data_IF_057628637648
#
_entry.id   IF_057628637648
#
_cell.length_a   1.000
_cell.length_b   1.000
_cell.length_c   1.000
_cell.angle_alpha   90.00
_cell.angle_beta   90.00
_cell.angle_gamma   90.00
#
_symmetry.space_group_name_H-M   'P 1'
#
loop_
_entity.id
_entity.type
_entity.pdbx_description
1 polymer ?
#
# COMPACT_ATOMS: atom_id res chain seq x y z
N UNK A 1 19.26 6.12 26.89
CA UNK A 1 19.33 5.69 25.24
C UNK A 1 20.36 6.26 25.25
N UNK A 2 21.36 5.02 24.04
CA UNK A 2 22.12 5.62 23.04
C UNK A 2 21.26 6.49 22.20
N UNK A 3 21.77 7.97 21.81
CA UNK A 3 21.40 8.84 21.14
C UNK A 3 21.66 8.58 19.40
N UNK A 4 22.35 8.11 19.21
CA UNK A 4 22.62 6.68 17.64
C UNK A 4 21.63 5.80 17.63
N UNK A 5 21.46 5.30 18.38
CA UNK A 5 20.45 4.30 18.25
C UNK A 5 19.18 5.25 17.86
N UNK A 6 18.59 5.84 18.51
CA UNK A 6 17.34 6.61 18.37
C UNK A 6 17.33 7.54 17.08
N UNK A 7 18.65 8.00 16.58
CA UNK A 7 18.63 8.86 15.51
C UNK A 7 18.62 7.47 14.03
N UNK A 8 19.25 6.73 14.49
CA UNK A 8 19.29 5.46 13.45
C UNK A 8 18.06 5.07 13.24
N UNK A 9 17.27 4.75 13.78
CA UNK A 9 15.72 4.23 14.07
C UNK A 9 14.74 5.31 13.33
N UNK A 10 14.81 6.33 13.76
CA UNK A 10 14.40 7.60 12.95
C UNK A 10 14.07 7.82 11.52
N UNK A 11 15.86 7.45 11.25
CA UNK A 11 16.62 7.08 9.70
C UNK A 11 15.57 6.41 9.11
N UNK A 12 15.75 5.01 9.75
CA UNK A 12 15.38 3.82 9.28
C UNK A 12 13.53 4.05 8.60
N UNK A 13 13.48 5.09 9.55
CA UNK A 13 11.65 4.58 9.61
C UNK A 13 11.22 5.94 8.49
N UNK A 14 12.16 6.94 8.62
CA UNK A 14 11.79 7.73 7.40
C UNK A 14 12.45 7.26 6.11
N UNK A 15 13.27 7.08 6.01
CA UNK A 15 13.63 6.19 3.88
C UNK A 15 12.37 5.23 3.91
N UNK A 16 11.64 3.83 4.78
CA UNK A 16 10.85 3.22 4.77
C UNK A 16 9.51 3.95 4.51
N UNK A 17 9.24 4.49 4.89
CA UNK A 17 7.79 5.61 4.79
C UNK A 17 7.96 6.33 3.38
N UNK A 18 9.26 7.13 2.84
CA UNK A 18 9.55 7.52 1.68
C UNK A 18 9.29 6.91 0.60
N UNK A 19 9.93 5.62 0.54
CA UNK A 19 9.90 4.78 -0.59
C UNK A 19 8.60 3.96 -0.46
N UNK A 20 7.83 3.68 0.51
CA UNK A 20 6.41 3.31 0.73
C UNK A 20 5.80 3.98 -0.27
N UNK A 21 5.48 5.50 0.02
CA UNK A 21 4.58 6.65 0.06
C UNK A 21 5.05 7.08 -1.92
N UNK A 22 6.63 6.44 -2.48
CA UNK A 22 6.64 6.45 -4.01
C UNK A 22 5.48 5.48 -4.83
N UNK A 23 4.78 4.53 -4.05
CA UNK A 23 3.85 3.42 -4.56
C UNK A 23 2.25 3.44 -4.67
N UNK A 24 2.17 4.26 -3.09
CA UNK A 24 0.90 4.70 -2.54
C UNK A 24 0.01 5.54 -3.36
N UNK A 25 0.79 6.13 -4.09
CA UNK A 25 -0.39 7.34 -4.94
C UNK A 25 -0.41 6.76 -6.17
N UNK A 26 0.40 6.16 -6.70
CA UNK A 26 0.66 5.79 -8.13
C UNK A 26 -0.74 4.11 -7.88
N UNK A 27 -0.68 3.48 -6.95
CA UNK A 27 -1.87 2.74 -6.88
C UNK A 27 -3.08 3.07 -6.64
N UNK A 28 -3.32 3.68 -5.55
CA UNK A 28 -4.56 5.01 -5.46
C UNK A 28 -5.41 5.37 -6.95
N UNK A 29 -4.47 5.94 -7.47
CA UNK A 29 -4.37 6.74 -8.72
C UNK A 29 -4.86 5.76 -9.85
N UNK A 30 -4.16 5.05 -10.16
CA UNK A 30 -3.98 3.94 -11.41
C UNK A 30 -5.32 2.95 -10.87
N UNK A 31 -5.66 2.62 -9.74
CA UNK A 31 -6.92 2.31 -9.05
C UNK A 31 -8.28 2.60 -9.98
N UNK A 32 -8.44 3.97 -9.48
CA UNK A 32 -9.24 4.56 -10.01
C UNK A 32 -9.47 4.57 -11.64
N UNK A 33 -8.20 4.82 -12.49
CA UNK A 33 -7.89 4.71 -13.78
C UNK A 33 -8.42 3.52 -14.55
N UNK A 34 -7.80 2.35 -14.14
CA UNK A 34 -8.54 1.17 -14.24
C UNK A 34 -9.99 0.88 -14.35
N UNK A 35 -10.88 1.14 -13.23
CA UNK A 35 -12.10 0.59 -13.34
C UNK A 35 -12.55 1.81 -14.32
N UNK A 36 -12.27 3.28 -14.75
CA UNK A 36 -13.31 4.39 -15.33
C UNK A 36 -13.33 3.80 -16.82
N UNK A 37 -11.93 3.19 -16.99
CA UNK A 37 -11.22 2.51 -18.57
C UNK A 37 -11.85 1.41 -18.85
N UNK A 38 -12.31 0.28 -18.08
CA UNK A 38 -12.96 -0.62 -17.97
C UNK A 38 -14.32 -0.60 -18.10
N UNK A 39 -14.83 0.47 -17.15
CA UNK A 39 -16.44 0.68 -17.47
C UNK A 39 -16.34 1.25 -18.17
N UNK A 40 -16.04 2.21 -19.14
CA UNK A 40 -15.94 2.54 -20.61
C UNK A 40 -15.91 1.57 -22.16
N UNK A 41 -14.89 0.88 -21.37
CA UNK A 41 -15.11 -0.86 -22.14
C UNK A 41 -16.20 -1.11 -22.32
N UNK A 42 -17.21 -1.77 -21.15
CA UNK A 42 -18.70 -2.59 -20.20
C UNK A 42 -19.77 -1.33 -21.43
N UNK A 43 -19.61 -0.25 -20.86
CA UNK A 43 -20.26 0.56 -21.62
C UNK A 43 -20.98 0.68 -23.15
N UNK A 44 -19.20 1.23 -23.75
CA UNK A 44 -19.12 1.28 -25.34
C UNK A 44 -19.04 0.11 -26.26
N UNK A 45 -18.67 -1.50 -25.21
CA UNK A 45 -18.21 -2.26 -25.93
C UNK A 45 -16.81 -1.98 -26.96
N UNK A 46 -16.28 -0.77 -26.96
CA UNK A 46 -15.04 -0.67 -27.78
C UNK A 46 -13.62 -1.41 -27.20
N UNK A 47 -12.92 -2.03 -28.28
CA UNK A 47 -12.04 -3.11 -27.90
C UNK A 47 -10.68 -2.21 -27.79
N UNK A 48 -10.82 -1.27 -27.78
CA UNK A 48 -9.29 0.02 -27.78
C UNK A 48 -9.35 0.15 -26.02
N UNK A 49 -10.21 0.13 -25.53
CA UNK A 49 -10.47 0.58 -24.07
C UNK A 49 -10.01 -1.02 -23.47
N UNK A 50 -10.36 -2.24 -23.41
CA UNK A 50 -9.90 -3.00 -23.00
C UNK A 50 -8.52 -3.66 -23.38
N UNK A 51 -8.24 -2.87 -24.25
CA UNK A 51 -6.09 -3.37 -24.20
C UNK A 51 -5.72 -2.25 -23.42
N UNK A 52 -6.01 -0.80 -23.25
CA UNK A 52 -5.69 0.23 -22.71
C UNK A 52 -5.82 -0.41 -21.08
N UNK A 53 -6.63 -0.99 -20.89
CA UNK A 53 -7.06 -1.34 -18.88
C UNK A 53 -6.27 -2.11 -18.96
N UNK A 54 -5.88 -3.49 -19.58
CA UNK A 54 -4.63 -4.34 -19.74
C UNK A 54 -3.43 -3.88 -19.58
N UNK A 55 -3.31 -2.83 -20.57
CA UNK A 55 -1.77 -2.14 -20.10
C UNK A 55 -1.67 -1.95 -19.22
N UNK A 56 -2.55 -0.39 -18.64
CA UNK A 56 -1.98 -0.31 -17.52
C UNK A 56 -2.35 -0.71 -15.73
N UNK A 57 -2.81 -2.19 -16.40
CA UNK A 57 -3.05 -3.25 -15.34
C UNK A 57 -1.87 -3.72 -15.51
N UNK A 58 -0.99 -4.16 -15.63
CA UNK A 58 0.50 -4.73 -15.50
C UNK A 58 1.11 -3.67 -15.21
N UNK A 59 1.21 -2.28 -15.37
CA UNK A 59 2.21 -1.18 -14.44
C UNK A 59 1.23 -1.04 -13.30
N UNK A 60 0.03 -1.19 -13.20
CA UNK A 60 -0.47 -1.10 -12.13
C UNK A 60 0.16 -2.39 -10.99
N UNK A 61 0.12 -3.44 -11.94
CA UNK A 61 0.03 -4.95 -10.04
C UNK A 61 1.66 -4.73 -10.42
N UNK A 62 2.87 -4.39 -11.02
CA UNK A 62 4.34 -4.03 -10.95
C UNK A 62 4.29 -3.31 -9.52
N UNK A 63 3.80 -1.85 -9.77
CA UNK A 63 3.92 -0.89 -8.73
C UNK A 63 2.85 -1.49 -7.56
N UNK A 64 1.83 -2.35 -7.82
CA UNK A 64 1.15 -2.56 -6.34
C UNK A 64 2.06 -3.69 -5.39
N UNK A 65 2.89 -4.55 -6.14
CA UNK A 65 3.32 -5.68 -5.23
C UNK A 65 4.44 -5.07 -4.79
N UNK A 66 5.36 -4.02 -5.15
CA UNK A 66 6.31 -2.89 -3.99
C UNK A 66 5.66 -2.22 -2.88
N UNK A 67 4.44 -1.94 -3.41
CA UNK A 67 3.89 -1.36 -2.74
C UNK A 67 3.21 -2.08 -1.38
N UNK A 68 2.90 -2.87 -1.62
CA UNK A 68 2.72 -4.45 -0.30
C UNK A 68 4.22 -4.46 0.25
N UNK A 69 4.81 -5.19 -0.46
CA UNK A 69 6.23 -5.46 -0.25
C UNK A 69 7.04 -4.57 1.03
N UNK A 70 6.90 -2.82 0.94
CA UNK A 70 7.11 -1.72 1.80
C UNK A 70 6.42 -1.53 2.45
N UNK A 71 4.93 -2.03 2.48
CA UNK A 71 3.81 -1.99 3.94
C UNK A 71 3.93 -2.23 4.60
N UNK A 72 4.33 -4.27 4.07
CA UNK A 72 4.88 -5.01 5.19
C UNK A 72 5.69 -5.03 5.96
N UNK A 73 6.90 -4.17 5.23
CA UNK A 73 8.36 -4.04 5.88
C UNK A 73 8.52 -2.52 7.15
N UNK A 74 6.99 -1.47 6.99
CA UNK A 74 6.65 -0.67 7.33
C UNK A 74 5.47 -0.88 8.54
N UNK A 75 4.84 -1.66 8.62
CA UNK A 75 3.97 -2.40 9.73
C UNK A 75 5.05 -3.27 10.90
N UNK A 76 5.86 -4.09 10.28
CA UNK A 76 6.72 -4.72 11.42
C UNK A 76 8.08 -3.85 11.93
N UNK A 77 8.13 -2.66 11.04
CA UNK A 77 8.34 -1.39 12.04
C UNK A 77 8.56 -0.88 13.33
N UNK A 78 7.25 -0.68 13.76
CA UNK A 78 6.17 -0.46 14.47
C UNK A 78 6.34 -1.20 16.05
N UNK A 79 6.70 -2.61 15.51
CA UNK A 79 6.79 -3.77 16.62
C UNK A 79 8.63 -3.45 17.02
N UNK A 80 9.50 -3.77 15.83
CA UNK A 80 10.75 -4.15 16.06
C UNK A 80 11.79 -2.17 16.48
N UNK A 81 11.59 -1.73 16.36
CA UNK A 81 12.37 -0.20 16.33
C UNK A 81 11.67 0.97 17.56
N UNK A 82 9.74 0.61 17.51
CA UNK A 82 9.51 1.21 18.15
C UNK A 82 8.47 0.71 18.97
N UNK A 83 8.86 -0.13 19.99
CA UNK A 83 8.56 -1.41 20.85
C UNK A 83 7.72 -0.24 21.82
N UNK A 84 8.66 0.49 22.39
CA UNK A 84 7.64 1.19 23.61
C UNK A 84 6.72 2.10 23.20
N UNK A 85 6.71 2.47 21.93
CA UNK A 85 5.75 3.17 21.20
C UNK A 85 4.22 2.25 21.32
N UNK A 86 4.83 1.33 21.01
CA UNK A 86 3.72 0.05 20.63
C UNK A 86 2.85 -0.52 21.97
N UNK A 87 4.04 0.25 22.99
CA UNK A 87 3.31 -0.96 23.77
C UNK A 87 2.07 0.74 24.63
N UNK A 88 3.16 1.62 24.15
CA UNK A 88 2.20 2.85 24.83
C UNK A 88 1.06 3.62 24.64
N UNK A 89 0.84 3.01 23.22
CA UNK A 89 -0.31 3.32 22.51
C UNK A 89 -0.82 2.34 21.49
N UNK A 90 -0.47 1.35 21.78
CA UNK A 90 -0.80 0.18 20.83
C UNK A 90 -2.56 -0.28 21.06
N UNK A 91 -3.41 -0.29 21.89
CA UNK A 91 -4.45 -0.27 22.27
C UNK A 91 -5.46 0.63 21.57
N UNK A 92 -4.98 2.04 21.25
CA UNK A 92 -5.50 2.81 20.46
C UNK A 92 -4.95 3.09 18.93
N UNK A 93 -3.78 3.01 19.32
CA UNK A 93 -3.46 2.79 17.13
C UNK A 93 -3.34 1.64 16.74
N UNK A 94 -3.07 0.47 17.27
CA UNK A 94 -3.17 -0.75 16.76
C UNK A 94 -4.78 -1.64 15.85
N UNK A 95 -5.68 -0.34 16.19
CA UNK A 95 -6.80 -0.86 16.35
C UNK A 95 -6.98 -0.98 15.23
N UNK A 96 -7.08 0.49 14.90
CA UNK A 96 -7.12 1.06 12.98
C UNK A 96 -6.18 0.07 12.15
N UNK A 97 -4.91 -0.35 12.60
CA UNK A 97 -4.15 -0.96 11.63
C UNK A 97 -5.02 -2.17 11.29
N UNK A 98 -5.26 -3.28 12.37
CA UNK A 98 -6.13 -4.33 12.05
C UNK A 98 -7.16 -4.03 11.30
N UNK A 99 -8.00 -3.52 11.63
CA UNK A 99 -9.32 -2.63 10.74
C UNK A 99 -8.81 -2.72 9.36
N UNK A 100 -7.84 -1.79 9.06
CA UNK A 100 -7.33 -1.81 7.78
C UNK A 100 -7.04 -3.26 6.52
N UNK A 101 -5.90 -4.10 7.93
CA UNK A 101 -6.06 -5.21 7.36
C UNK A 101 -6.81 -5.99 6.95
N UNK A 102 -8.00 -6.38 7.85
CA UNK A 102 -8.71 -6.96 7.53
C UNK A 102 -10.41 -6.99 6.87
N UNK A 103 -10.21 -5.46 6.29
CA UNK A 103 -11.19 -4.64 5.84
C UNK A 103 -10.38 -4.60 4.68
N UNK A 104 -9.73 -3.40 4.31
CA UNK A 104 -9.24 -2.61 3.32
C UNK A 104 -8.09 -4.03 2.97
N UNK A 105 -7.14 -4.47 2.86
CA UNK A 105 -6.13 -4.98 2.46
C UNK A 105 -6.64 -6.56 1.69
N UNK A 106 -7.67 -7.14 2.74
CA UNK A 106 -8.19 -8.25 2.38
C UNK A 106 -9.36 -8.09 1.00
N UNK A 107 -9.90 -7.57 0.75
CA UNK A 107 -10.49 -6.53 -0.31
C UNK A 107 -9.46 -6.74 -0.97
N UNK A 108 -8.51 -5.61 -1.41
CA UNK A 108 -7.86 -5.30 -2.27
C UNK A 108 -6.81 -6.65 -3.07
N UNK A 109 -6.66 -7.54 -1.68
CA UNK A 109 -5.32 -8.34 -2.56
C UNK A 109 -5.97 -9.56 -3.28
N UNK A 110 -7.55 -9.65 -2.12
CA UNK A 110 -8.30 -10.97 -3.09
C UNK A 110 -9.25 -9.92 -4.70
N UNK A 111 -9.37 -9.07 -4.98
CA UNK A 111 -10.34 -8.66 -6.27
C UNK A 111 -9.02 -8.15 -7.15
N UNK A 112 -7.92 -8.15 -6.56
CA UNK A 112 -6.83 -7.77 -7.78
C UNK A 112 -5.89 -9.05 -8.55
N UNK A 113 -6.52 -10.01 -7.23
CA UNK A 113 -6.12 -11.27 -7.70
C UNK A 113 -6.93 -12.49 -9.02
N UNK A 114 -8.04 -11.92 -8.76
CA UNK A 114 -9.53 -12.16 -10.16
C UNK A 114 -8.99 -11.52 -11.48
#
# INVERSE_FOLDING_TARGET
MDLAVVDLSRLQFALTALYHFLFVPLTLGLAFMLVIMESIFVMTRRPIWRTITRFWGVCFGINFVLGVATGITMEFQFGMNWSYYSHYVGDIFGAPLAIEGLMAFFLEATFVGL
#
